data_IF_774269932294
#
_entry.id   IF_774269932294
#
_cell.length_a   1.000
_cell.length_b   1.000
_cell.length_c   1.000
_cell.angle_alpha   90.00
_cell.angle_beta   90.00
_cell.angle_gamma   90.00
#
_symmetry.space_group_name_H-M   'P 1'
#
loop_
_entity.id
_entity.type
_entity.pdbx_description
1 polymer ?
#
# COMPACT_ATOMS: atom_id res chain seq x y z
N UNK A 1 -13.70 -7.14 38.20
CA UNK A 1 -13.38 -6.94 36.95
C UNK A 1 -14.93 -6.89 36.46
N UNK A 2 -15.34 -6.15 36.63
CA UNK A 2 -17.16 -6.63 36.37
C UNK A 2 -17.24 -6.61 34.95
N UNK A 3 -18.25 -7.56 34.39
CA UNK A 3 -18.79 -7.72 32.99
C UNK A 3 -19.28 -6.43 32.20
N UNK A 4 -19.52 -5.53 33.37
CA UNK A 4 -19.50 -3.81 32.81
C UNK A 4 -19.01 -2.93 32.81
N UNK A 5 -17.11 -3.67 32.78
CA UNK A 5 -16.83 -2.70 32.72
C UNK A 5 -15.77 -3.42 31.21
N UNK A 6 -16.15 -4.60 30.95
CA UNK A 6 -16.05 -5.32 29.80
C UNK A 6 -16.80 -4.65 28.76
N UNK A 7 -17.45 -4.68 29.14
CA UNK A 7 -19.19 -4.46 28.06
C UNK A 7 -18.50 -2.63 27.35
N UNK A 8 -17.80 -1.98 28.70
CA UNK A 8 -17.66 -0.27 28.64
C UNK A 8 -16.52 0.09 27.66
N UNK A 9 -15.14 -1.41 27.60
CA UNK A 9 -14.44 -1.27 26.76
C UNK A 9 -14.76 -1.34 25.67
N UNK A 10 -15.21 -2.52 25.51
CA UNK A 10 -15.40 -2.72 23.81
C UNK A 10 -16.45 -2.04 23.53
N UNK A 11 -17.11 -1.06 23.58
CA UNK A 11 -17.74 -0.09 23.46
C UNK A 11 -17.33 1.15 23.16
N UNK A 12 -16.14 1.30 23.83
CA UNK A 12 -15.31 2.60 23.44
C UNK A 12 -14.15 2.27 22.43
N UNK A 13 -14.14 0.70 21.95
CA UNK A 13 -13.23 0.46 20.94
C UNK A 13 -13.92 0.56 19.79
N UNK A 14 -14.95 0.57 19.49
CA UNK A 14 -16.21 0.67 18.45
C UNK A 14 -16.63 1.90 18.52
N UNK A 15 -15.84 2.93 19.02
CA UNK A 15 -16.40 4.44 18.81
C UNK A 15 -15.45 5.30 18.72
N UNK A 16 -13.84 4.61 18.06
CA UNK A 16 -12.94 5.47 17.15
C UNK A 16 -13.20 4.80 15.51
N UNK A 17 -14.12 5.83 15.32
CA UNK A 17 -14.84 5.93 13.76
C UNK A 17 -13.79 4.91 12.92
N UNK A 18 -14.72 4.08 12.63
CA UNK A 18 -14.19 2.74 11.18
C UNK A 18 -14.02 3.72 9.62
N UNK A 19 -14.25 4.70 10.23
CA UNK A 19 -13.81 5.60 8.94
C UNK A 19 -12.48 5.78 8.14
N UNK A 20 -12.19 4.93 7.08
CA UNK A 20 -11.14 5.08 6.04
C UNK A 20 -10.48 6.44 5.59
N UNK A 21 -9.65 6.32 6.61
CA UNK A 21 -9.25 8.41 6.23
C UNK A 21 -8.88 8.42 4.72
N UNK A 22 -9.74 9.34 4.33
CA UNK A 22 -10.01 9.80 2.91
C UNK A 22 -8.79 9.54 2.09
N UNK A 23 -6.97 10.33 2.67
CA UNK A 23 -5.85 9.80 2.52
C UNK A 23 -5.92 8.40 1.78
N UNK A 24 -6.35 7.25 2.62
CA UNK A 24 -6.61 6.24 1.59
C UNK A 24 -7.05 6.01 1.21
N UNK A 25 -8.24 6.38 0.79
CA UNK A 25 -9.23 6.15 -0.29
C UNK A 25 -8.79 6.70 -1.80
N UNK A 26 -8.11 8.18 -1.51
CA UNK A 26 -7.72 8.48 -2.57
C UNK A 26 -6.24 8.05 -2.87
N UNK A 27 -5.62 7.24 -2.79
CA UNK A 27 -4.46 6.88 -2.65
C UNK A 27 -4.60 5.78 -4.31
N UNK A 28 -5.39 5.43 -4.50
CA UNK A 28 -5.26 4.76 -6.16
C UNK A 28 -5.87 5.80 -6.68
N UNK A 29 -6.19 7.08 -6.55
CA UNK A 29 -6.16 8.16 -7.96
C UNK A 29 -5.19 8.83 -8.15
N UNK A 30 -4.74 9.34 -6.62
CA UNK A 30 -3.63 10.62 -6.58
C UNK A 30 -2.45 10.44 -5.95
N UNK A 31 -2.00 8.72 -5.20
CA UNK A 31 -1.13 8.40 -5.11
C UNK A 31 0.26 8.95 -5.79
N UNK A 32 1.03 8.62 -5.46
CA UNK A 32 2.27 8.98 -6.33
C UNK A 32 3.08 8.17 -7.23
N UNK A 33 2.63 6.26 -6.52
CA UNK A 33 2.69 5.41 -7.57
C UNK A 33 1.71 5.66 -8.75
N UNK A 34 0.75 5.95 -7.89
CA UNK A 34 -0.42 5.76 -9.08
C UNK A 34 -0.14 7.09 -10.84
N UNK A 35 0.28 7.78 -10.28
CA UNK A 35 0.60 9.09 -10.84
C UNK A 35 1.79 8.68 -11.49
N UNK A 36 3.03 8.75 -10.43
CA UNK A 36 4.61 8.78 -11.30
C UNK A 36 5.34 7.62 -12.22
N UNK A 37 4.89 6.27 -11.09
CA UNK A 37 5.21 5.26 -11.34
C UNK A 37 4.31 4.40 -12.68
N UNK A 38 2.92 4.70 -12.99
CA UNK A 38 2.05 3.80 -13.92
C UNK A 38 1.83 4.77 -14.56
N UNK A 39 1.57 6.34 -14.56
CA UNK A 39 1.11 7.01 -15.75
C UNK A 39 2.65 7.42 -16.31
N UNK A 40 3.57 7.95 -15.54
CA UNK A 40 4.74 8.44 -16.22
C UNK A 40 5.94 7.83 -16.65
N UNK A 41 6.53 6.84 -16.11
CA UNK A 41 7.25 5.55 -16.06
C UNK A 41 7.00 4.69 -16.35
N UNK A 42 5.97 3.60 -16.45
CA UNK A 42 5.95 2.15 -17.16
C UNK A 42 5.57 2.40 -18.00
N UNK A 43 5.43 4.27 -18.61
CA UNK A 43 5.29 3.49 -20.65
C UNK A 43 6.35 3.81 -21.09
N UNK A 44 7.48 4.33 -20.77
CA UNK A 44 8.73 4.75 -20.79
C UNK A 44 10.07 3.93 -20.30
N UNK A 45 10.79 3.21 -20.75
CA UNK A 45 11.61 2.16 -20.08
C UNK A 45 12.83 3.03 -19.90
N UNK A 46 13.24 3.89 -20.60
CA UNK A 46 14.20 4.75 -20.49
C UNK A 46 14.53 5.82 -19.21
N UNK A 47 12.95 6.12 -19.09
CA UNK A 47 12.93 7.01 -17.73
C UNK A 47 12.56 6.04 -16.42
N UNK A 48 12.59 5.25 -16.64
CA UNK A 48 11.78 4.00 -15.70
C UNK A 48 13.08 3.11 -15.46
N UNK A 49 14.51 3.27 -16.17
CA UNK A 49 15.81 2.93 -15.56
C UNK A 49 16.67 3.83 -14.93
N UNK A 50 15.95 5.10 -15.58
CA UNK A 50 16.94 6.26 -14.92
C UNK A 50 16.56 6.61 -13.66
N UNK A 51 15.25 6.44 -13.43
CA UNK A 51 14.56 6.49 -11.89
C UNK A 51 15.28 5.61 -10.96
N UNK A 52 14.81 3.91 -11.49
CA UNK A 52 14.82 2.82 -10.33
C UNK A 52 16.21 2.35 -10.47
N UNK A 53 17.25 3.24 -11.83
CA UNK A 53 18.51 2.05 -11.76
C UNK A 53 18.18 0.67 -12.28
N UNK A 54 17.01 0.08 -12.88
CA UNK A 54 16.43 -1.30 -13.16
C UNK A 54 15.67 -0.97 -14.57
N UNK A 55 15.74 -2.45 -15.12
CA UNK A 55 14.77 -2.39 -16.42
C UNK A 55 13.47 -2.77 -15.85
N UNK A 56 12.73 -2.32 -16.41
CA UNK A 56 11.21 -2.40 -16.15
C UNK A 56 10.90 -4.48 -16.01
N UNK A 57 11.54 -5.09 -17.11
CA UNK A 57 11.22 -6.87 -16.71
C UNK A 57 12.14 -7.00 -15.62
N UNK A 58 13.28 -6.72 -15.49
CA UNK A 58 13.82 -7.17 -13.86
C UNK A 58 12.95 -6.46 -12.96
N UNK A 59 12.73 -5.64 -12.78
CA UNK A 59 11.76 -5.07 -12.25
C UNK A 59 10.43 -6.05 -12.11
N UNK A 60 9.84 -6.30 -12.04
CA UNK A 60 8.60 -7.62 -12.46
C UNK A 60 9.12 -8.84 -12.45
N UNK A 61 10.43 -9.27 -13.16
CA UNK A 61 10.96 -10.61 -12.70
C UNK A 61 10.91 -10.68 -10.64
N UNK A 62 11.66 -9.76 -10.31
CA UNK A 62 12.16 -9.35 -8.82
C UNK A 62 10.38 -9.27 -7.98
N UNK A 63 9.38 -8.72 -8.29
CA UNK A 63 8.49 -8.68 -8.27
C UNK A 63 7.58 -9.55 -7.98
N UNK A 64 7.34 -10.52 -8.90
CA UNK A 64 7.35 -11.92 -9.43
C UNK A 64 7.53 -13.11 -8.07
N UNK A 65 8.85 -12.77 -7.95
CA UNK A 65 9.59 -14.14 -7.03
C UNK A 65 9.54 -13.23 -5.53
N UNK A 66 8.86 -12.38 -5.06
CA UNK A 66 9.27 -11.39 -3.78
C UNK A 66 7.47 -11.19 -3.32
N UNK A 67 6.61 -11.21 -4.36
CA UNK A 67 5.12 -11.11 -4.12
C UNK A 67 4.85 -11.40 -3.01
N UNK A 68 4.80 -12.44 -2.63
CA UNK A 68 3.76 -13.23 -1.14
C UNK A 68 4.65 -12.48 -0.21
N UNK A 69 5.71 -11.91 -0.03
CA UNK A 69 6.56 -11.17 0.84
C UNK A 69 6.50 -10.38 0.88
N UNK A 70 6.13 -9.52 0.10
CA UNK A 70 5.55 -7.97 -0.28
C UNK A 70 3.78 -7.85 0.13
N UNK A 71 3.15 -9.00 0.16
CA UNK A 71 1.68 -9.11 0.22
C UNK A 71 1.41 -8.62 1.79
N UNK A 72 0.50 -7.75 2.33
CA UNK A 72 0.12 -7.20 3.67
C UNK A 72 -1.41 -7.88 3.27
N UNK A 73 -2.10 -8.12 4.45
CA UNK A 73 -3.36 -8.59 4.13
C UNK A 73 -4.01 -6.87 5.47
N UNK A 74 -5.08 -6.81 4.49
CA UNK A 74 -5.93 -5.89 5.17
C UNK A 74 -6.31 -6.25 7.09
N UNK A 75 -6.55 -5.09 7.93
CA UNK A 75 -6.80 -5.33 9.05
C UNK A 75 -7.85 -4.31 9.68
N UNK A 76 -8.15 -3.96 10.53
CA UNK A 76 -9.52 -3.11 11.09
C UNK A 76 -9.14 -1.40 10.61
N UNK A 77 -7.64 -1.16 11.21
CA UNK A 77 -6.92 -0.09 10.97
C UNK A 77 -6.73 0.42 9.60
N UNK A 78 -6.16 -0.38 8.64
CA UNK A 78 -5.60 -0.60 7.10
C UNK A 78 -6.59 -1.51 6.56
N UNK A 79 -7.56 -0.91 5.29
CA UNK A 79 -8.34 -1.89 4.97
C UNK A 79 -8.03 -2.05 3.38
N UNK A 80 -6.78 -0.61 3.00
CA UNK A 80 -6.21 -1.31 2.46
C UNK A 80 -4.66 -1.15 1.98
N UNK A 81 -3.91 -2.22 2.45
CA UNK A 81 -2.82 -2.33 2.63
C UNK A 81 -2.16 -1.86 1.17
N UNK A 82 -0.57 -1.19 1.38
CA UNK A 82 0.14 -0.71 0.22
C UNK A 82 0.25 -1.96 -0.56
N UNK A 83 0.15 -2.21 -1.92
CA UNK A 83 0.45 -3.04 -2.62
C UNK A 83 2.02 -3.93 -2.72
N UNK A 84 2.19 -4.85 -3.42
CA UNK A 84 3.51 -5.47 -3.48
C UNK A 84 4.20 -4.27 -4.77
N UNK A 85 3.83 -4.05 -5.82
CA UNK A 85 3.92 -3.01 -6.68
C UNK A 85 4.68 -2.01 -6.42
N UNK A 86 4.21 -1.25 -5.13
CA UNK A 86 3.91 -0.10 -4.79
C UNK A 86 5.25 -0.55 -3.48
N UNK A 87 5.74 -1.19 -2.44
CA UNK A 87 6.11 -1.68 -1.68
C UNK A 87 7.89 -1.95 -2.76
N UNK A 88 7.79 -2.55 -3.38
CA UNK A 88 8.86 -2.77 -4.61
C UNK A 88 9.59 -1.45 -5.13
N UNK A 89 8.77 -0.48 -5.52
CA UNK A 89 9.11 0.58 -6.00
C UNK A 89 9.73 1.62 -4.67
N UNK A 90 9.16 1.64 -3.52
CA UNK A 90 10.09 2.41 -2.54
C UNK A 90 11.03 1.64 -2.04
N UNK A 91 10.80 0.78 -2.20
CA UNK A 91 12.60 -0.34 -1.55
C UNK A 91 13.67 -0.34 -2.85
N UNK A 92 13.62 -0.28 -4.02
CA UNK A 92 14.35 -0.24 -5.01
C UNK A 92 14.94 1.29 -5.74
N UNK A 93 13.90 2.39 -4.86
CA UNK A 93 14.19 3.99 -5.58
C UNK A 93 15.40 3.82 -4.63
#
# INVERSE_FOLDING_TARGET
MDDLDVALVMSLEDEQSSEESELFKNRSSEGAFQILVRRHLHCNDEKFRQYFRLKLVLFDYVLNNIRDELTSNPYNRHKKPICPEEKLCILVR
#
